data_IF_688110304200
#
_entry.id   IF_688110304200
#
_cell.length_a   1.000
_cell.length_b   1.000
_cell.length_c   1.000
_cell.angle_alpha   90.00
_cell.angle_beta   90.00
_cell.angle_gamma   90.00
#
_symmetry.space_group_name_H-M   'P 1'
#
loop_
_entity.id
_entity.type
_entity.pdbx_description
1 polymer ?
#
# COMPACT_ATOMS: atom_id res chain seq x y z
N UNK A 1 4.55 -12.77 24.15
CA UNK A 1 5.01 -11.71 23.28
C UNK A 1 6.02 -12.57 22.18
N UNK A 2 5.86 -12.60 20.85
CA UNK A 2 7.01 -13.07 20.21
C UNK A 2 8.34 -12.43 20.18
N UNK A 3 9.42 -13.59 20.72
CA UNK A 3 11.03 -13.19 20.87
C UNK A 3 11.25 -13.76 19.18
N UNK A 4 11.01 -12.09 18.70
CA UNK A 4 12.24 -11.79 17.95
C UNK A 4 13.52 -11.93 18.40
N UNK A 5 13.80 -12.63 17.25
CA UNK A 5 15.67 -12.93 17.11
C UNK A 5 16.22 -11.28 16.78
N UNK A 6 17.64 -11.10 17.79
CA UNK A 6 18.38 -9.90 17.26
C UNK A 6 18.10 -9.21 15.63
N UNK A 7 18.78 -10.30 15.11
CA UNK A 7 18.48 -10.23 13.55
C UNK A 7 17.27 -9.68 13.05
N UNK A 8 16.24 -10.31 13.31
CA UNK A 8 15.14 -10.00 12.90
C UNK A 8 14.60 -8.65 13.33
N UNK A 9 15.07 -8.17 14.66
CA UNK A 9 14.50 -6.56 14.74
C UNK A 9 15.38 -5.55 13.85
N UNK A 10 17.08 -6.18 13.91
CA UNK A 10 17.40 -5.61 12.84
C UNK A 10 16.74 -5.15 11.30
N UNK A 11 16.58 -6.28 10.47
CA UNK A 11 16.07 -6.17 9.54
C UNK A 11 14.89 -5.28 8.91
N UNK A 12 14.08 -5.28 10.41
CA UNK A 12 12.95 -4.54 10.48
C UNK A 12 13.14 -3.18 10.14
N UNK A 13 14.30 -2.51 11.21
CA UNK A 13 14.46 -1.42 11.22
C UNK A 13 15.36 -0.98 9.83
N UNK A 14 16.24 -1.85 9.89
CA UNK A 14 16.80 -1.87 8.37
C UNK A 14 15.63 -1.38 7.25
N UNK A 15 15.01 -2.64 7.24
CA UNK A 15 13.96 -2.08 6.07
C UNK A 15 12.89 -0.59 6.08
N UNK A 16 12.52 -0.39 7.10
CA UNK A 16 12.09 0.46 7.10
C UNK A 16 12.93 2.05 7.38
N UNK A 17 14.41 1.97 7.67
CA UNK A 17 14.99 3.33 7.64
C UNK A 17 15.74 3.29 5.76
N UNK A 18 15.92 2.07 5.08
CA UNK A 18 16.27 2.24 3.59
C UNK A 18 15.29 2.44 3.07
N UNK A 19 14.02 1.79 3.28
CA UNK A 19 12.66 2.78 2.58
C UNK A 19 12.40 4.09 2.86
N UNK A 20 13.14 4.92 4.10
CA UNK A 20 12.84 6.48 4.12
C UNK A 20 13.52 7.26 3.57
N UNK A 21 15.09 6.77 3.92
CA UNK A 21 16.12 7.21 2.66
C UNK A 21 15.80 6.83 1.33
N UNK A 22 15.71 6.13 1.32
CA UNK A 22 15.61 6.03 -0.88
C UNK A 22 14.16 6.75 -1.09
N UNK A 23 13.31 6.73 -0.75
CA UNK A 23 11.94 7.33 -0.77
C UNK A 23 12.01 9.28 -0.81
N UNK A 24 12.58 9.72 0.42
CA UNK A 24 13.08 10.55 0.61
C UNK A 24 14.15 11.65 -0.42
N UNK A 25 14.98 10.44 -0.64
CA UNK A 25 16.01 10.96 -1.68
C UNK A 25 15.43 10.96 -3.79
N UNK A 26 14.59 10.17 -3.77
CA UNK A 26 14.20 9.69 -5.20
C UNK A 26 13.08 10.92 -5.59
N UNK A 27 12.29 11.52 -4.08
CA UNK A 27 10.89 11.87 -4.02
C UNK A 27 11.74 13.76 -5.33
N UNK A 28 12.62 14.13 -4.96
CA UNK A 28 12.93 15.44 -5.58
C UNK A 28 13.78 15.45 -7.56
N UNK A 29 13.74 13.40 -7.50
CA UNK A 29 13.98 13.18 -8.73
C UNK A 29 12.88 12.39 -9.49
N UNK A 30 12.20 12.29 -9.18
CA UNK A 30 10.78 11.90 -9.56
C UNK A 30 9.97 13.26 -9.80
N UNK A 31 10.16 14.31 -8.89
CA UNK A 31 9.04 15.69 -9.11
C UNK A 31 9.86 15.87 -10.40
N UNK A 32 11.04 15.99 -10.26
CA UNK A 32 11.63 16.60 -11.78
C UNK A 32 11.33 15.80 -13.02
N UNK A 33 11.22 14.33 -12.95
CA UNK A 33 10.80 13.56 -14.02
C UNK A 33 9.54 13.92 -14.52
N UNK A 34 8.47 13.70 -13.04
CA UNK A 34 6.92 14.15 -12.98
C UNK A 34 6.93 15.87 -14.46
N UNK A 35 7.09 16.66 -13.93
CA UNK A 35 7.74 17.64 -14.60
C UNK A 35 7.71 17.37 -15.93
N UNK A 36 8.77 16.58 -16.38
CA UNK A 36 9.29 15.93 -17.76
C UNK A 36 8.19 15.68 -18.70
N UNK A 37 7.71 14.66 -18.10
CA UNK A 37 6.40 13.83 -18.94
C UNK A 37 5.32 14.30 -18.82
N UNK A 38 4.79 15.59 -18.66
CA UNK A 38 3.91 16.37 -18.61
C UNK A 38 2.82 15.88 -17.33
N UNK A 39 2.94 15.19 -16.22
CA UNK A 39 2.20 14.75 -15.36
C UNK A 39 2.09 16.05 -14.30
N UNK A 40 1.55 17.12 -14.55
CA UNK A 40 1.12 17.99 -13.94
C UNK A 40 0.03 17.96 -13.80
N UNK A 41 -0.97 17.93 -12.12
CA UNK A 41 -2.42 18.20 -12.06
C UNK A 41 -2.29 20.27 -12.07
N UNK A 42 -3.28 20.44 -13.14
CA UNK A 42 -3.34 21.97 -13.39
C UNK A 42 -4.99 22.64 -12.52
N UNK A 43 -4.69 22.84 -11.38
CA UNK A 43 -6.22 23.10 -10.63
C UNK A 43 -7.18 24.34 -11.54
N UNK A 44 -7.93 23.24 -12.08
CA UNK A 44 -9.50 23.44 -12.48
C UNK A 44 -10.13 24.77 -11.26
N UNK A 45 -10.81 25.33 -11.71
CA UNK A 45 -12.10 26.60 -11.33
C UNK A 45 -13.04 25.90 -9.95
N UNK A 46 -13.13 24.94 -10.70
CA UNK A 46 -14.66 24.32 -9.81
C UNK A 46 -14.47 23.07 -8.94
N UNK A 47 -13.22 22.64 -8.77
CA UNK A 47 -13.03 20.98 -7.62
C UNK A 47 -11.64 21.46 -6.91
N UNK A 48 -10.65 22.20 -7.24
CA UNK A 48 -9.34 22.26 -6.68
C UNK A 48 -9.20 23.66 -5.47
N UNK A 49 -8.71 23.14 -4.13
CA UNK A 49 -8.15 23.97 -3.32
C UNK A 49 -6.84 24.53 -3.86
N UNK A 50 -6.10 24.38 -4.35
CA UNK A 50 -4.59 24.58 -4.74
C UNK A 50 -4.54 25.92 -6.09
N UNK A 51 -3.69 26.57 -5.60
CA UNK A 51 -3.62 27.40 -6.65
C UNK A 51 -2.26 27.62 -7.56
N UNK A 52 -1.54 26.80 -7.66
CA UNK A 52 -0.67 26.27 -8.35
C UNK A 52 -0.49 24.97 -9.01
N UNK A 53 0.32 24.23 -10.23
CA UNK A 53 0.42 23.48 -10.52
C UNK A 53 1.24 22.62 -9.78
N UNK A 54 0.97 21.26 -9.91
CA UNK A 54 1.40 20.36 -8.67
C UNK A 54 1.62 19.01 -9.49
N UNK A 55 2.93 18.17 -9.82
CA UNK A 55 3.35 17.24 -10.54
C UNK A 55 2.80 16.50 -9.43
N UNK A 56 2.55 15.29 -10.05
CA UNK A 56 1.44 14.02 -9.91
C UNK A 56 2.58 12.78 -10.16
N UNK A 57 2.94 11.81 -9.44
CA UNK A 57 3.91 10.67 -9.63
C UNK A 57 4.63 10.44 -8.43
N UNK A 58 4.51 11.30 -7.57
CA UNK A 58 5.16 10.90 -6.37
C UNK A 58 5.08 9.33 -5.49
N UNK A 59 3.78 8.57 -6.09
CA UNK A 59 4.04 7.28 -5.85
C UNK A 59 5.51 6.49 -6.61
N UNK A 60 5.93 6.80 -7.20
CA UNK A 60 7.11 6.10 -7.75
C UNK A 60 8.46 6.46 -6.75
N UNK A 61 8.47 7.31 -6.17
CA UNK A 61 9.20 7.15 -4.84
C UNK A 61 8.97 6.73 -3.78
N UNK A 62 7.29 6.41 -3.49
CA UNK A 62 7.56 5.54 -2.39
C UNK A 62 7.66 4.45 -3.12
N UNK A 63 7.05 3.79 -3.97
CA UNK A 63 7.59 2.45 -4.80
C UNK A 63 8.88 2.12 -4.93
N UNK A 64 9.72 2.74 -4.97
CA UNK A 64 11.13 2.60 -4.94
C UNK A 64 11.91 2.27 -3.89
N UNK A 65 11.22 3.48 -2.83
CA UNK A 65 11.59 3.18 -1.43
C UNK A 65 11.55 1.48 -0.88
N UNK A 66 10.10 1.73 -1.03
CA UNK A 66 9.35 0.23 -0.87
C UNK A 66 10.61 -1.25 -1.65
N UNK A 67 10.61 -0.95 -2.91
CA UNK A 67 10.92 -2.57 -3.67
C UNK A 67 12.40 -3.05 -3.20
N UNK A 68 13.39 -1.57 -3.26
CA UNK A 68 14.55 -1.97 -2.46
C UNK A 68 14.77 -2.09 -1.50
N UNK A 69 14.07 -1.76 -0.89
CA UNK A 69 13.69 -2.73 1.23
C UNK A 69 13.62 -3.56 1.39
N UNK A 70 12.43 -4.39 0.43
CA UNK A 70 12.04 -5.26 0.31
C UNK A 70 12.96 -6.67 -0.18
N UNK A 71 13.64 -5.94 -1.77
CA UNK A 71 14.75 -6.47 -2.06
C UNK A 71 15.91 -7.04 -0.84
N UNK A 72 16.17 -6.02 -0.63
CA UNK A 72 17.57 -6.09 0.69
C UNK A 72 17.07 -6.75 1.86
N UNK A 73 15.91 -6.80 2.31
CA UNK A 73 15.96 -7.60 3.72
C UNK A 73 14.62 -8.29 3.80
N UNK A 74 13.58 -8.93 2.87
CA UNK A 74 12.71 -9.62 3.10
C UNK A 74 12.83 -10.73 2.39
N UNK A 75 12.79 -12.08 3.04
CA UNK A 75 12.96 -13.78 2.13
C UNK A 75 11.70 -13.54 0.69
N UNK A 76 13.03 -13.49 0.33
CA UNK A 76 11.35 -13.59 -1.35
C UNK A 76 11.06 -14.80 -1.83
N UNK A 77 10.13 -15.50 -0.49
CA UNK A 77 9.46 -16.25 -1.36
C UNK A 77 8.12 -16.15 -1.73
N UNK A 78 7.49 -17.41 -2.48
CA UNK A 78 6.25 -17.12 -3.25
C UNK A 78 5.52 -16.29 -3.03
N UNK A 79 4.98 -16.04 -2.06
CA UNK A 79 3.85 -14.92 -1.61
C UNK A 79 4.74 -13.46 -1.80
N UNK A 80 5.88 -12.93 -1.74
CA UNK A 80 6.74 -11.62 -1.60
C UNK A 80 6.50 -12.23 -2.95
N UNK A 81 7.25 -12.77 -3.96
CA UNK A 81 7.09 -12.81 -5.34
C UNK A 81 5.86 -12.22 -6.01
N UNK A 82 4.71 -12.69 -5.22
CA UNK A 82 3.46 -12.00 -5.88
C UNK A 82 3.09 -10.79 -5.40
N UNK A 83 3.39 -10.42 -4.58
CA UNK A 83 3.35 -9.08 -4.30
C UNK A 83 4.13 -8.14 -4.88
N UNK A 84 5.32 -8.39 -5.35
CA UNK A 84 6.48 -7.62 -5.97
C UNK A 84 5.39 -7.78 -7.33
N UNK A 85 5.15 -8.44 -8.05
CA UNK A 85 4.93 -8.63 -9.36
C UNK A 85 3.79 -7.50 -9.42
N UNK A 86 2.58 -7.98 -8.74
CA UNK A 86 1.48 -7.34 -8.40
C UNK A 86 1.61 -5.43 -7.98
N UNK A 87 2.54 -5.52 -7.03
CA UNK A 87 2.72 -4.26 -7.12
C UNK A 87 3.68 -3.19 -8.37
N UNK A 88 4.36 -4.04 -8.69
CA UNK A 88 5.18 -3.45 -10.19
C UNK A 88 3.90 -3.02 -11.30
N UNK A 89 3.22 -4.22 -11.32
CA UNK A 89 1.65 -3.79 -12.23
C UNK A 89 1.01 -2.46 -11.80
N UNK A 90 0.50 -2.36 -11.08
CA UNK A 90 0.19 -1.65 -9.95
C UNK A 90 0.72 -0.30 -10.25
N UNK A 91 2.03 0.00 -10.05
CA UNK A 91 3.02 1.37 -10.20
C UNK A 91 2.45 0.99 -11.88
N UNK A 92 3.00 0.22 -12.37
CA UNK A 92 2.69 1.14 -13.76
C UNK A 92 2.01 1.19 -13.95
N UNK A 93 0.35 0.80 -13.92
CA UNK A 93 -0.62 1.12 -14.50
C UNK A 93 -1.18 2.81 -13.62
N UNK A 94 -0.66 3.06 -12.88
CA UNK A 94 -1.12 4.03 -12.24
C UNK A 94 0.08 5.18 -12.70
N UNK A 95 1.13 4.86 -12.99
CA UNK A 95 2.10 5.78 -13.57
C UNK A 95 1.67 6.25 -14.97
N UNK A 96 1.75 5.57 -16.01
CA UNK A 96 0.40 5.48 -16.99
C UNK A 96 -0.72 6.43 -16.63
N UNK A 97 -1.36 6.10 -15.60
CA UNK A 97 -2.71 6.91 -15.59
C UNK A 97 -2.32 8.73 -15.08
N UNK A 98 -1.55 8.89 -14.27
CA UNK A 98 -1.06 10.12 -13.61
C UNK A 98 0.00 10.88 -14.94
N UNK A 99 0.15 10.21 -16.47
CA UNK A 99 0.17 10.67 -17.10
C UNK A 99 -0.85 10.94 -18.41
N UNK A 100 -1.57 10.09 -18.65
CA UNK A 100 -2.46 9.62 -19.88
C UNK A 100 -3.96 10.12 -19.46
N UNK A 101 -4.18 9.80 -17.93
CA UNK A 101 -5.89 10.12 -17.59
C UNK A 101 -6.53 8.61 -18.13
N UNK A 102 -6.19 7.32 -17.82
CA UNK A 102 -6.81 5.92 -18.38
C UNK A 102 -8.19 5.96 -18.06
N UNK A 103 -8.90 5.34 -18.58
CA UNK A 103 -10.14 4.66 -18.49
C UNK A 103 -10.27 4.00 -17.10
N UNK A 104 -11.48 4.20 -16.32
CA UNK A 104 -11.28 3.35 -15.06
C UNK A 104 -11.03 1.79 -15.00
N UNK A 105 -12.02 1.60 -16.44
CA UNK A 105 -12.16 -0.27 -16.54
C UNK A 105 -10.77 -0.64 -16.73
N UNK A 106 -9.36 -0.09 -17.35
CA UNK A 106 -8.73 -0.47 -17.20
C UNK A 106 -8.15 -0.13 -16.50
N UNK A 107 -7.98 0.66 -15.11
CA UNK A 107 -7.08 0.30 -14.12
C UNK A 107 -7.69 -0.75 -13.34
N UNK A 108 -9.14 -0.96 -13.40
CA UNK A 108 -9.78 -2.43 -12.52
C UNK A 108 -9.20 -3.84 -12.90
N UNK A 109 -9.33 -3.75 -14.80
CA UNK A 109 -8.55 -5.22 -14.61
C UNK A 109 -7.61 -5.15 -14.54
N UNK A 110 -6.48 -4.23 -14.52
CA UNK A 110 -4.79 -4.68 -14.32
C UNK A 110 -5.14 -4.87 -12.64
N UNK A 111 -5.78 -4.18 -11.58
CA UNK A 111 -6.01 -4.46 -10.05
C UNK A 111 -6.58 -5.64 -9.94
N UNK A 112 -7.32 -6.26 -10.49
CA UNK A 112 -8.05 -7.43 -10.83
C UNK A 112 -6.65 -8.72 -10.78
N UNK A 113 -6.23 -8.20 -12.16
CA UNK A 113 -4.62 -9.16 -12.52
C UNK A 113 -3.94 -9.28 -11.46
N UNK A 114 -3.67 -8.25 -11.16
CA UNK A 114 -2.39 -8.11 -9.84
C UNK A 114 -3.00 -8.78 -8.18
N UNK A 115 -4.49 -8.92 -8.21
CA UNK A 115 -5.04 -9.50 -7.02
C UNK A 115 -4.57 -10.87 -7.24
N UNK A 116 -5.41 -11.62 -8.65
CA UNK A 116 -5.25 -13.02 -8.96
C UNK A 116 -4.09 -13.58 -8.67
N UNK A 117 -2.82 -12.76 -9.52
CA UNK A 117 -1.58 -13.17 -9.29
C UNK A 117 -1.47 -13.45 -7.53
N UNK A 118 -1.40 -12.48 -6.33
CA UNK A 118 -1.80 -12.60 -5.52
C UNK A 118 -2.06 -13.79 -4.71
N UNK A 119 -3.33 -14.20 -5.52
CA UNK A 119 -4.09 -15.17 -5.21
C UNK A 119 -3.48 -16.81 -5.38
N UNK A 120 -2.86 -16.36 -6.76
CA UNK A 120 -1.72 -17.55 -7.25
C UNK A 120 -0.43 -18.11 -6.22
N UNK A 121 -0.47 -16.81 -5.88
CA UNK A 121 0.64 -17.06 -5.41
C UNK A 121 0.46 -17.05 -3.83
N UNK A 122 -0.03 -17.78 -3.15
CA UNK A 122 -1.00 -18.18 -1.91
C UNK A 122 -1.37 -17.18 -1.32
N UNK A 123 -1.78 -16.00 -1.39
CA UNK A 123 -2.17 -15.43 -0.30
C UNK A 123 -3.77 -15.20 -0.41
N UNK A 124 -4.29 -16.22 0.37
CA UNK A 124 -5.32 -16.20 0.16
C UNK A 124 -6.49 -15.79 1.71
N UNK A 125 -7.72 -15.42 1.76
CA UNK A 125 -8.76 -15.10 2.88
C UNK A 125 -9.15 -16.65 2.95
N UNK A 126 -8.52 -17.58 3.99
CA UNK A 126 -9.54 -19.30 4.06
C UNK A 126 -10.28 -18.71 5.14
N UNK A 127 -10.12 -18.15 6.19
CA UNK A 127 -10.36 -18.39 7.06
C UNK A 127 -10.93 -16.59 7.41
N UNK A 128 -12.15 -16.34 8.32
CA UNK A 128 -12.54 -15.10 8.91
C UNK A 128 -13.03 -15.56 10.40
N UNK A 129 -12.61 -14.90 11.37
CA UNK A 129 -13.09 -15.05 12.69
C UNK A 129 -14.23 -14.21 12.53
N UNK A 130 -15.48 -15.27 13.53
CA UNK A 130 -16.59 -14.98 13.98
C UNK A 130 -17.14 -13.86 14.45
N UNK A 131 -17.50 -12.46 14.23
CA UNK A 131 -17.19 -11.08 14.63
C UNK A 131 -18.11 -10.85 15.50
N UNK A 132 -19.56 -11.48 15.08
CA UNK A 132 -20.76 -10.89 15.97
C UNK A 132 -21.29 -12.74 16.53
N UNK A 133 -20.33 -13.26 16.95
CA UNK A 133 -20.49 -14.49 17.94
C UNK A 133 -21.73 -15.77 17.71
N UNK A 134 -22.24 -15.33 16.32
CA UNK A 134 -23.47 -15.96 15.61
C UNK A 134 -23.72 -17.02 16.03
N UNK A 135 -22.56 -17.97 16.10
CA UNK A 135 -22.64 -19.44 15.96
C UNK A 135 -21.59 -19.70 16.77
N UNK A 136 -21.42 -20.70 17.02
CA UNK A 136 -20.67 -21.55 18.68
C UNK A 136 -19.49 -21.38 18.09
N UNK A 137 -18.90 -21.43 16.95
CA UNK A 137 -18.07 -21.53 15.57
C UNK A 137 -16.85 -20.20 16.14
N UNK A 138 -15.64 -20.50 16.68
CA UNK A 138 -14.65 -19.29 16.58
C UNK A 138 -14.35 -18.34 15.41
N UNK A 139 -14.42 -19.18 14.40
CA UNK A 139 -14.22 -19.05 12.96
C UNK A 139 -14.80 -19.83 12.11
N UNK A 140 -14.96 -19.10 10.83
CA UNK A 140 -15.87 -19.68 9.18
C UNK A 140 -14.78 -20.02 8.32
N UNK A 141 -14.63 -20.89 7.92
CA UNK A 141 -13.75 -21.40 6.85
C UNK A 141 -14.73 -20.99 5.69
N UNK A 142 -13.76 -20.01 4.50
CA UNK A 142 -14.88 -19.50 3.92
C UNK A 142 -15.13 -20.71 1.96
N UNK A 143 -14.28 -21.42 2.07
CA UNK A 143 -14.40 -22.80 0.66
C UNK A 143 -14.37 -22.24 -0.27
N UNK A 144 -15.07 -22.22 -1.26
CA UNK A 144 -14.58 -21.68 -2.57
C UNK A 144 -14.77 -20.46 -3.04
N UNK A 145 -15.50 -19.84 -2.19
CA UNK A 145 -15.59 -18.40 -1.86
C UNK A 145 -14.50 -17.55 -1.69
N UNK A 146 -13.37 -18.35 -1.17
CA UNK A 146 -12.02 -17.47 -0.73
C UNK A 146 -11.17 -16.74 -1.48
N UNK A 147 -11.14 -17.46 -3.23
CA UNK A 147 -10.82 -16.58 -4.03
C UNK A 147 -11.16 -15.75 -4.40
N UNK A 148 -12.53 -15.61 -4.71
CA UNK A 148 -13.52 -14.44 -5.00
C UNK A 148 -13.79 -13.07 -3.51
N UNK A 149 -13.46 -13.87 -2.72
CA UNK A 149 -13.57 -12.60 -1.86
C UNK A 149 -11.88 -12.15 -1.40
N UNK A 150 -11.32 -12.93 -1.60
CA UNK A 150 -9.43 -12.40 -1.72
C UNK A 150 -9.68 -11.19 -3.13
N UNK A 151 -9.89 -11.87 -4.21
CA UNK A 151 -10.02 -10.51 -4.78
C UNK A 151 -10.39 -9.19 -4.94
N UNK A 152 -11.69 -9.43 -4.36
CA UNK A 152 -12.41 -8.45 -3.71
C UNK A 152 -12.07 -7.31 -2.78
N UNK A 153 -11.55 -8.22 -1.93
CA UNK A 153 -10.38 -7.43 -1.01
C UNK A 153 -9.53 -6.42 -1.14
N UNK A 154 -8.62 -7.48 -2.25
CA UNK A 154 -7.58 -6.69 -2.47
C UNK A 154 -8.01 -5.51 -3.60
N UNK A 155 -9.06 -5.49 -4.50
CA UNK A 155 -9.44 -4.42 -5.18
C UNK A 155 -10.07 -3.47 -4.48
N UNK A 156 -10.77 -3.69 -3.71
CA UNK A 156 -11.58 -3.07 -2.77
C UNK A 156 -10.81 -2.13 -2.16
N UNK A 157 -9.83 -2.70 -1.45
CA UNK A 157 -8.65 -2.02 -0.59
C UNK A 157 -8.20 -0.75 -1.42
N UNK A 158 -7.60 -1.30 -2.74
CA UNK A 158 -6.42 -0.71 -3.69
C UNK A 158 -7.36 0.58 -4.33
N UNK A 159 -8.81 0.27 -4.66
CA UNK A 159 -9.83 1.93 -4.88
C UNK A 159 -9.88 2.40 -3.55
N UNK A 160 -9.93 2.02 -2.39
CA UNK A 160 -10.52 2.68 -1.05
C UNK A 160 -9.62 3.83 -0.72
N UNK A 161 -8.34 3.56 -0.73
CA UNK A 161 -6.65 4.54 -0.53
C UNK A 161 -7.14 5.42 -1.65
N UNK A 162 -7.43 4.81 -3.10
CA UNK A 162 -7.28 5.78 -4.06
C UNK A 162 -8.58 7.05 -3.90
N UNK A 163 -9.52 6.09 -3.51
CA UNK A 163 -11.08 7.58 -3.30
C UNK A 163 -10.77 8.49 -1.91
N UNK A 164 -9.59 8.35 -1.12
CA UNK A 164 -9.95 9.47 0.17
C UNK A 164 -8.16 10.52 -0.28
N UNK A 165 -7.75 9.95 -1.60
CA UNK A 165 -6.23 10.45 -2.06
C UNK A 165 -7.08 11.93 -2.60
N UNK A 166 -7.47 12.73 -1.59
CA UNK A 166 -8.28 14.15 -2.37
C UNK A 166 -7.42 15.01 -1.65
N UNK A 167 -6.59 15.05 -0.69
CA UNK A 167 -6.04 16.31 0.11
C UNK A 167 -4.76 15.64 0.27
N UNK A 168 -3.98 16.83 0.74
CA UNK A 168 -2.38 17.06 0.66
C UNK A 168 -1.90 16.01 1.77
N UNK A 169 -1.06 15.02 2.01
CA UNK A 169 -1.26 13.98 2.65
C UNK A 169 -1.50 13.18 3.63
N UNK A 170 -3.26 13.39 3.15
CA UNK A 170 -4.01 12.25 3.86
C UNK A 170 -3.67 10.80 3.32
N UNK A 171 -4.09 10.90 2.06
CA UNK A 171 -3.81 8.84 1.73
C UNK A 171 -2.36 8.25 2.55
N UNK A 172 -1.52 9.10 2.16
CA UNK A 172 0.41 8.42 2.59
C UNK A 172 0.23 8.83 3.73
N UNK A 173 -0.51 9.81 4.40
CA UNK A 173 -0.22 9.42 6.44
C UNK A 173 -1.14 8.88 6.49
N UNK A 174 -2.72 8.45 6.53
CA UNK A 174 -3.06 7.37 6.68
C UNK A 174 -2.53 5.89 6.49
N UNK A 175 -1.91 5.68 5.48
CA UNK A 175 -1.62 4.38 4.79
C UNK A 175 0.41 4.65 5.50
N UNK A 176 0.44 5.29 5.86
CA UNK A 176 1.87 5.34 7.35
C UNK A 176 1.22 4.51 8.71
N UNK A 177 0.72 5.29 8.66
CA UNK A 177 -0.11 4.70 10.36
C UNK A 177 -1.02 3.23 10.37
N UNK A 178 -1.50 3.30 8.83
CA UNK A 178 -2.24 1.69 9.10
C UNK A 178 -0.55 0.98 8.97
N UNK A 179 0.21 0.92 8.23
CA UNK A 179 1.21 0.01 8.15
C UNK A 179 1.94 0.07 9.04
N UNK A 180 1.92 1.12 10.38
CA UNK A 180 2.96 1.03 11.40
C UNK A 180 1.69 0.48 12.27
N UNK A 181 0.29 0.08 12.75
CA UNK A 181 -0.14 -0.51 13.47
C UNK A 181 0.05 -1.76 12.94
N UNK A 182 -0.30 -2.14 11.68
CA UNK A 182 -0.10 -3.38 11.09
C UNK A 182 1.25 -3.92 11.40
N UNK A 183 2.51 -3.14 11.55
CA UNK A 183 3.68 -3.58 11.93
C UNK A 183 4.11 -3.76 13.25
N UNK A 184 3.26 -2.97 14.16
CA UNK A 184 3.48 -3.32 15.38
C UNK A 184 2.54 -4.30 15.83
N UNK A 185 1.21 -4.82 15.41
CA UNK A 185 0.51 -5.97 15.84
C UNK A 185 1.22 -7.37 14.94
N UNK A 186 1.98 -7.36 14.07
CA UNK A 186 2.55 -8.31 13.16
C UNK A 186 4.03 -9.18 14.01
N UNK A 187 4.19 -7.96 14.74
CA UNK A 187 5.45 -8.23 15.62
C UNK A 187 4.96 -9.22 17.25
N UNK A 188 3.74 -8.76 17.35
CA UNK A 188 2.91 -9.29 18.24
C UNK A 188 2.31 -10.58 18.20
N UNK A 189 1.99 -10.70 16.93
CA UNK A 189 0.93 -11.93 16.86
C UNK A 189 1.24 -12.87 15.63
N UNK A 190 2.04 -12.27 14.80
CA UNK A 190 3.16 -13.06 13.55
C UNK A 190 3.88 -13.98 14.26
N UNK A 191 4.41 -14.98 13.64
CA UNK A 191 5.55 -16.14 13.70
C UNK A 191 6.92 -14.77 13.01
N UNK A 192 7.71 -15.00 13.99
CA UNK A 192 9.09 -13.96 13.97
C UNK A 192 9.65 -14.10 12.87
N UNK A 193 9.39 -15.39 12.32
CA UNK A 193 9.77 -15.95 10.59
C UNK A 193 9.01 -15.22 9.40
N UNK A 194 8.18 -14.40 9.83
CA UNK A 194 6.93 -13.74 8.49
C UNK A 194 7.60 -12.79 8.25
N UNK A 195 7.77 -12.84 6.89
CA UNK A 195 7.96 -11.22 6.01
C UNK A 195 7.02 -10.19 5.89
N UNK A 196 5.93 -10.32 6.86
CA UNK A 196 4.93 -9.26 6.73
C UNK A 196 5.76 -7.86 7.80
N UNK A 197 6.14 -8.17 8.69
CA UNK A 197 6.30 -7.06 9.91
C UNK A 197 7.73 -6.21 8.29
N UNK A 198 8.59 -7.47 7.59
CA UNK A 198 9.66 -6.25 7.15
C UNK A 198 8.83 -5.64 5.63
N UNK A 199 7.90 -6.28 4.99
CA UNK A 199 7.15 -5.46 4.26
C UNK A 199 6.33 -4.37 4.53
N UNK A 200 5.90 -4.37 5.77
CA UNK A 200 4.80 -3.03 6.42
C UNK A 200 6.04 -2.21 6.84
N UNK A 201 6.93 -2.75 7.71
CA UNK A 201 8.25 -1.78 7.63
C UNK A 201 8.99 -0.80 6.26
N UNK A 202 9.14 -1.37 5.63
CA UNK A 202 9.74 -1.00 4.41
C UNK A 202 8.35 -0.14 3.74
N UNK A 203 7.24 -0.46 3.78
CA UNK A 203 5.82 0.33 3.63
C UNK A 203 6.15 1.67 4.59
N UNK A 204 5.71 2.01 5.63
CA UNK A 204 5.40 2.84 6.25
C UNK A 204 6.60 3.68 6.36
N UNK A 205 8.49 3.22 6.21
CA UNK A 205 9.85 3.74 6.13
C UNK A 205 9.52 4.79 4.50
N UNK A 206 9.00 3.84 3.21
CA UNK A 206 8.69 4.62 2.05
C UNK A 206 7.80 6.06 2.38
N UNK A 207 7.08 5.61 2.89
CA UNK A 207 5.40 6.84 3.21
C UNK A 207 6.36 8.21 4.29
N UNK A 208 6.55 7.80 5.21
CA UNK A 208 7.84 8.76 5.99
C UNK A 208 8.55 9.79 5.28
N UNK A 209 9.09 9.23 4.58
CA UNK A 209 10.24 9.59 3.46
C UNK A 209 9.65 10.27 2.57
N UNK A 210 8.53 10.02 2.00
CA UNK A 210 7.52 10.82 1.07
C UNK A 210 7.05 11.71 1.45
N UNK A 211 6.13 11.85 2.56
CA UNK A 211 5.44 12.85 3.58
C UNK A 211 6.15 14.29 3.33
N UNK A 212 7.43 14.58 3.63
CA UNK A 212 8.20 15.92 4.18
C UNK A 212 7.53 16.70 2.21
N UNK A 213 7.60 15.55 1.20
CA UNK A 213 7.39 16.41 0.10
C UNK A 213 5.73 16.50 -0.60
N UNK A 214 4.70 16.01 0.41
CA UNK A 214 3.39 16.38 0.16
C UNK A 214 3.07 16.53 1.06
N UNK A 215 3.71 16.79 2.04
CA UNK A 215 2.65 17.90 2.98
C UNK A 215 2.09 19.34 2.34
N UNK A 216 0.76 19.51 3.26
CA UNK A 216 0.66 20.84 3.09
C UNK A 216 1.35 22.14 3.36
N UNK A 217 2.01 23.17 2.34
CA UNK A 217 1.56 22.97 0.92
C UNK A 217 2.51 21.78 0.07
N UNK A 218 1.42 21.12 -0.81
CA UNK A 218 2.23 20.24 -1.41
C UNK A 218 3.37 20.29 -2.21
N UNK A 219 4.64 19.49 -2.72
CA UNK A 219 5.35 19.77 -3.79
C UNK A 219 5.70 18.81 -4.78
N UNK A 220 4.76 17.96 -4.65
CA UNK A 220 4.29 16.53 -5.26
C UNK A 220 2.99 15.81 -4.45
N UNK A 221 2.04 15.60 -5.68
CA UNK A 221 1.29 14.80 -4.78
C UNK A 221 1.24 12.99 -5.40
N UNK A 222 1.20 11.99 -4.85
CA UNK A 222 1.66 10.54 -4.90
C UNK A 222 0.82 10.28 -6.52
N UNK A 223 -0.18 10.86 -6.67
CA UNK A 223 -0.79 10.17 -7.79
C UNK A 223 -1.71 8.58 -7.77
N UNK A 224 -2.38 8.68 -8.77
CA UNK A 224 -2.72 7.03 -8.97
C UNK A 224 -1.73 6.30 -8.36
N UNK A 225 -0.35 6.57 -9.04
CA UNK A 225 0.74 5.50 -8.81
C UNK A 225 0.73 5.28 -7.26
N UNK A 226 0.96 6.74 -6.60
CA UNK A 226 0.92 6.44 -4.81
C UNK A 226 -0.31 5.18 -4.38
N UNK A 227 -1.44 6.05 -4.76
CA UNK A 227 -2.98 5.58 -4.40
C UNK A 227 -2.78 3.86 -4.42
N UNK A 228 -2.77 3.57 -5.68
CA UNK A 228 -3.07 2.16 -6.01
C UNK A 228 -1.78 1.47 -5.05
N UNK A 229 -0.78 1.47 -5.22
CA UNK A 229 0.48 0.97 -4.79
C UNK A 229 -0.04 0.65 -3.59
N UNK A 230 -0.32 1.84 -2.26
CA UNK A 230 -0.38 1.83 -0.99
C UNK A 230 -1.86 1.01 -0.52
N UNK A 231 -2.58 0.67 -1.11
CA UNK A 231 -3.56 -0.10 -0.90
C UNK A 231 -3.39 -1.21 -1.29
N UNK A 232 -2.78 -1.75 -2.55
CA UNK A 232 -2.42 -3.06 -2.66
C UNK A 232 -1.78 -3.77 -1.82
N UNK A 233 -0.71 -2.83 -1.24
CA UNK A 233 0.33 -3.39 -0.70
C UNK A 233 -0.28 -3.61 0.76
N UNK A 234 -0.64 -2.77 1.21
CA UNK A 234 -1.54 -2.66 2.91
C UNK A 234 -3.07 -4.21 2.27
N UNK A 235 -3.54 -4.18 1.38
CA UNK A 235 -4.13 -5.41 1.56
C UNK A 235 -3.55 -6.60 1.51
N UNK A 236 -2.45 -6.69 0.43
CA UNK A 236 -2.25 -8.20 0.48
C UNK A 236 -1.33 -8.44 1.76
N UNK A 237 -0.35 -7.43 3.14
CA UNK A 237 0.10 -8.07 3.83
C UNK A 237 -0.86 -8.01 4.93
N UNK A 238 -2.46 -7.06 4.79
CA UNK A 238 -3.56 -7.67 5.98
C UNK A 238 -3.60 -8.93 5.34
N UNK A 239 -3.80 -9.89 4.41
CA UNK A 239 -4.41 -11.54 4.07
C UNK A 239 -3.25 -12.21 4.89
N UNK A 240 -1.60 -11.97 4.82
CA UNK A 240 -1.12 -12.79 5.15
C UNK A 240 -0.55 -12.86 6.79
N UNK A 241 -0.47 -11.62 7.14
CA UNK A 241 -0.81 -10.91 8.57
C UNK A 241 -1.77 -11.33 9.27
N UNK A 242 -3.01 -11.72 8.51
CA UNK A 242 -4.30 -12.36 9.61
C UNK A 242 -4.93 -11.12 10.20
N UNK A 243 -4.56 -9.71 10.22
CA UNK A 243 -5.11 -8.59 10.33
C UNK A 243 -6.09 -7.36 9.85
N UNK A 244 -7.02 -8.54 9.50
CA UNK A 244 -8.04 -8.53 8.28
C UNK A 244 -9.14 -7.47 9.07
N UNK A 245 -9.74 -7.61 10.26
CA UNK A 245 -9.99 -6.73 10.47
C UNK A 245 -9.77 -5.76 11.23
N UNK A 246 -8.72 -5.34 11.34
CA UNK A 246 -7.82 -3.87 11.76
C UNK A 246 -7.22 -3.37 10.83
N UNK A 247 -7.34 -3.87 9.70
CA UNK A 247 -7.09 -3.06 8.39
C UNK A 247 -8.46 -2.38 7.84
N UNK A 248 -10.06 -2.95 7.99
CA UNK A 248 -10.90 -2.63 8.11
C UNK A 248 -11.14 -1.16 8.65
N UNK A 249 -10.80 -1.65 10.22
CA UNK A 249 -11.33 -0.02 10.81
C UNK A 249 -10.03 0.88 10.14
N UNK A 250 -9.16 0.57 9.72
CA UNK A 250 -8.00 1.61 9.91
C UNK A 250 -8.68 2.58 7.92
N UNK A 251 -8.97 1.80 7.32
CA UNK A 251 -9.79 2.38 5.74
C UNK A 251 -10.85 2.87 6.01
N UNK A 252 -11.92 2.03 6.90
CA UNK A 252 -13.47 2.66 7.08
C UNK A 252 -12.86 3.85 7.89
N UNK A 253 -12.83 4.25 8.30
CA UNK A 253 -12.42 5.42 9.72
C UNK A 253 -11.95 6.80 8.66
N UNK A 254 -10.85 6.59 8.34
CA UNK A 254 -10.90 8.22 7.27
C UNK A 254 -11.86 8.15 6.20
N UNK A 255 -12.74 6.95 5.38
CA UNK A 255 -13.77 7.22 4.32
C UNK A 255 -14.77 7.47 5.27
N UNK A 256 -15.18 7.44 6.57
CA UNK A 256 -16.43 7.81 7.38
C UNK A 256 -16.10 9.03 7.30
N UNK A 257 -15.03 9.44 8.00
CA UNK A 257 -14.31 11.41 8.56
C UNK A 257 -14.66 12.32 7.16
N UNK A 258 -15.06 12.03 6.22
CA UNK A 258 -14.57 12.47 5.14
C UNK A 258 -15.96 12.93 4.50
#
# INVERSE_FOLDING_TARGET
MVDYSTAAWIKIILALVIAFVISFIATPLVKNFAVKVGAIDIPDKKRHIHSHPIPRMGGLAIFTGFLISVLLFANITTQVRGILVGAILIAVVGAIDDVLNLNAWLKFGVQILAAVIAVLSGIIINVVTNPLHITSTQAITIGILSVPVTILWIVGCTNSVNLIDGLDGLACGVSAIASLTMLVVSMLVSDSNSNVATILAALCGACLGFIPYNLNPAKIFMGDTGALLLGYILATASVIGMFKFYAIVTFILPVLAL
#
